data_IF_811124196899
#
_entry.id   IF_811124196899
#
_cell.length_a   1.000
_cell.length_b   1.000
_cell.length_c   1.000
_cell.angle_alpha   90.00
_cell.angle_beta   90.00
_cell.angle_gamma   90.00
#
_symmetry.space_group_name_H-M   'P 1'
#
loop_
_entity.id
_entity.type
_entity.pdbx_description
1 polymer ?
#
# COMPACT_ATOMS: atom_id res chain seq x y z
N UNK A 1 -35.18 -36.13 5.37
CA UNK A 1 -34.10 -37.14 6.40
C UNK A 1 -33.25 -36.74 6.00
N UNK A 2 -31.57 -35.93 6.76
CA UNK A 2 -31.80 -35.87 8.18
C UNK A 2 -31.80 -34.87 8.91
N UNK A 3 -32.24 -34.69 9.95
CA UNK A 3 -31.48 -33.11 10.78
C UNK A 3 -30.94 -33.33 11.53
N UNK A 4 -30.29 -32.03 12.51
CA UNK A 4 -28.93 -31.80 13.35
C UNK A 4 -27.60 -31.67 12.81
N UNK A 5 -26.58 -30.49 14.21
CA UNK A 5 -27.04 -30.11 14.91
C UNK A 5 -26.44 -28.75 14.95
N UNK A 6 -26.87 -27.55 15.67
CA UNK A 6 -26.65 -27.29 16.85
C UNK A 6 -24.92 -26.98 17.42
N UNK A 7 -24.49 -26.38 18.25
CA UNK A 7 -23.45 -25.19 18.67
C UNK A 7 -22.38 -24.50 18.17
N UNK A 8 -22.41 -23.24 18.91
CA UNK A 8 -22.64 -22.85 20.23
C UNK A 8 -22.44 -21.28 20.71
N UNK A 9 -22.96 -20.47 21.10
CA UNK A 9 -22.73 -18.97 21.52
C UNK A 9 -22.29 -19.06 22.63
N UNK A 10 -20.49 -18.95 22.57
CA UNK A 10 -20.12 -18.30 23.74
C UNK A 10 -20.02 -17.10 24.41
N UNK A 11 -20.42 -15.79 24.76
CA UNK A 11 -20.72 -14.70 25.41
C UNK A 11 -19.84 -14.55 26.98
N UNK A 12 -18.86 -13.70 26.55
CA UNK A 12 -17.88 -14.14 27.98
C UNK A 12 -17.53 -12.42 28.11
N UNK A 13 -18.27 -11.01 28.60
CA UNK A 13 -17.84 -10.17 29.23
C UNK A 13 -17.51 -10.70 30.23
N UNK A 14 -16.40 -10.07 30.25
CA UNK A 14 -15.51 -9.99 31.66
C UNK A 14 -15.32 -7.93 31.95
N UNK A 15 -15.97 -7.77 32.69
CA UNK A 15 -15.68 -6.26 33.50
C UNK A 15 -15.10 -6.46 34.67
N UNK A 16 -13.76 -5.90 35.04
CA UNK A 16 -13.00 -5.76 35.90
C UNK A 16 -13.03 -4.59 36.40
N UNK A 17 -13.50 -3.51 36.74
CA UNK A 17 -13.23 -2.70 38.22
C UNK A 17 -12.51 -2.90 39.24
N UNK A 18 -10.81 -1.77 39.24
CA UNK A 18 -10.89 -2.06 40.17
C UNK A 18 -9.94 -0.76 40.67
N UNK A 19 -11.13 -0.18 41.15
CA UNK A 19 -10.42 0.95 42.40
C UNK A 19 -9.13 0.72 43.13
N UNK A 20 -7.67 1.42 43.17
CA UNK A 20 -7.21 1.58 44.21
C UNK A 20 -6.67 3.17 44.15
N UNK A 21 -7.26 3.56 45.81
CA UNK A 21 -7.05 4.83 46.13
C UNK A 21 -6.00 4.49 47.05
N UNK A 22 -4.95 5.39 47.53
CA UNK A 22 -4.49 5.41 48.73
C UNK A 22 -3.66 5.01 48.89
N UNK A 23 -2.42 6.06 48.86
CA UNK A 23 -1.30 6.24 50.07
C UNK A 23 -0.57 7.79 49.49
N UNK A 24 -0.61 8.65 50.72
CA UNK A 24 0.35 9.80 50.88
C UNK A 24 0.46 9.54 52.06
N UNK A 25 1.61 9.19 51.84
CA UNK A 25 2.72 8.79 53.35
C UNK A 25 4.29 9.76 53.39
N UNK A 26 3.53 10.84 54.07
CA UNK A 26 5.01 12.00 54.11
C UNK A 26 6.18 11.06 55.26
N UNK A 27 7.18 11.01 54.46
CA UNK A 27 8.59 11.22 55.38
C UNK A 27 9.60 11.81 55.24
N UNK A 28 9.99 12.52 55.71
CA UNK A 28 11.05 13.28 55.66
C UNK A 28 12.60 12.29 56.25
N UNK A 29 13.76 12.69 55.83
CA UNK A 29 15.03 13.07 56.05
C UNK A 29 16.03 11.75 55.58
N UNK A 30 16.64 11.60 54.66
CA UNK A 30 18.28 11.12 55.19
C UNK A 30 19.03 11.77 54.27
N UNK A 31 19.86 12.89 54.43
CA UNK A 31 21.25 13.01 53.87
C UNK A 31 22.22 12.76 54.27
N UNK A 32 22.51 11.75 52.84
CA UNK A 32 24.02 10.95 53.29
C UNK A 32 24.35 10.40 51.80
N UNK A 33 24.85 10.63 50.96
CA UNK A 33 25.82 9.14 50.26
C UNK A 33 26.20 9.85 48.73
N UNK A 34 27.28 10.40 49.22
CA UNK A 34 28.55 10.64 47.47
C UNK A 34 28.48 9.46 46.98
N UNK A 35 27.74 9.86 45.92
CA UNK A 35 27.81 8.88 44.59
C UNK A 35 27.32 9.45 43.40
N UNK A 36 28.31 10.67 43.31
CA UNK A 36 28.46 10.80 42.08
C UNK A 36 29.16 10.00 40.72
N UNK A 37 27.51 9.46 40.56
CA UNK A 37 27.75 8.57 39.11
C UNK A 37 28.40 9.35 38.00
N UNK A 38 29.69 9.27 37.45
CA UNK A 38 29.80 9.45 36.48
C UNK A 38 29.04 9.18 35.10
N UNK A 39 28.16 10.37 34.57
CA UNK A 39 27.23 10.21 34.11
C UNK A 39 28.01 10.57 32.64
N UNK A 40 28.89 10.17 32.39
CA UNK A 40 29.64 10.54 30.52
C UNK A 40 28.89 10.81 29.70
N UNK A 41 28.71 12.33 28.65
CA UNK A 41 27.89 12.05 28.06
C UNK A 41 27.73 11.22 26.82
N UNK A 42 26.51 10.59 26.95
CA UNK A 42 26.05 10.48 25.64
C UNK A 42 25.96 8.68 25.60
N UNK A 43 25.92 8.04 26.40
CA UNK A 43 25.63 6.47 26.80
C UNK A 43 23.98 6.16 26.68
N UNK A 44 23.19 5.91 25.50
CA UNK A 44 21.92 5.52 25.71
C UNK A 44 21.98 4.74 26.71
N UNK A 45 20.85 4.00 27.61
CA UNK A 45 21.00 3.12 28.57
C UNK A 45 20.82 1.88 27.68
N UNK A 46 21.39 0.46 27.96
CA UNK A 46 21.36 -0.52 27.17
C UNK A 46 19.76 -1.28 27.28
N UNK A 47 18.83 -1.20 28.52
CA UNK A 47 17.85 -1.67 28.60
C UNK A 47 17.30 -0.77 27.42
N UNK A 48 17.44 0.94 27.96
CA UNK A 48 16.50 1.64 26.21
C UNK A 48 17.06 0.94 24.78
N UNK A 49 17.79 1.03 24.65
CA UNK A 49 18.32 0.04 23.69
C UNK A 49 17.96 -0.86 22.91
N UNK A 50 18.02 -2.45 24.13
CA UNK A 50 16.72 -3.48 23.87
C UNK A 50 15.45 -3.18 23.62
N UNK A 51 14.68 -2.47 24.30
CA UNK A 51 13.33 -2.19 24.17
C UNK A 51 13.60 -1.21 23.00
N UNK A 52 13.69 -0.65 22.80
CA UNK A 52 14.16 0.31 21.32
C UNK A 52 13.96 -0.62 19.95
N UNK A 53 14.97 -2.41 20.13
CA UNK A 53 15.33 -2.56 19.46
C UNK A 53 14.27 -4.11 19.61
N UNK A 54 13.56 -4.06 20.12
CA UNK A 54 11.97 -5.11 20.22
C UNK A 54 11.22 -4.65 19.61
N UNK A 55 10.59 -2.61 20.03
CA UNK A 55 10.05 -2.19 19.03
C UNK A 55 10.43 -2.31 17.66
N UNK A 56 11.47 -1.99 17.21
CA UNK A 56 11.78 -1.74 15.67
C UNK A 56 11.55 -3.01 15.10
N UNK A 57 11.55 -4.48 15.95
CA UNK A 57 11.42 -5.61 14.86
C UNK A 57 9.96 -5.78 15.22
N UNK A 58 9.11 -5.81 16.44
CA UNK A 58 7.71 -5.48 15.87
C UNK A 58 7.38 -5.02 14.98
N UNK A 59 7.56 -3.54 15.13
CA UNK A 59 7.26 -2.84 14.07
C UNK A 59 7.56 -3.59 12.64
N UNK A 60 8.81 -3.87 12.40
CA UNK A 60 9.41 -5.13 11.13
C UNK A 60 8.08 -5.69 10.54
N UNK A 61 8.22 -6.73 11.63
CA UNK A 61 7.10 -8.01 11.68
C UNK A 61 5.72 -7.71 11.15
N UNK A 62 5.30 -6.51 11.61
CA UNK A 62 3.99 -6.32 11.15
C UNK A 62 4.07 -5.65 10.10
N UNK A 63 4.75 -4.96 9.52
CA UNK A 63 5.42 -4.47 8.06
C UNK A 63 5.39 -5.34 7.15
N UNK A 64 6.25 -6.29 7.56
CA UNK A 64 6.11 -7.75 6.58
C UNK A 64 4.77 -8.39 6.60
N UNK A 65 4.07 -8.75 7.75
CA UNK A 65 2.98 -9.13 7.70
C UNK A 65 1.82 -8.21 7.07
N UNK A 66 1.82 -7.20 7.26
CA UNK A 66 0.85 -6.21 6.27
C UNK A 66 0.81 -6.68 4.69
N UNK A 67 2.69 -6.16 3.77
CA UNK A 67 3.05 -6.86 2.76
C UNK A 67 2.67 -8.16 2.13
N UNK A 68 2.38 -8.98 2.71
CA UNK A 68 1.58 -10.55 2.95
C UNK A 68 0.67 -10.50 2.76
N UNK A 69 -0.18 -9.97 3.22
CA UNK A 69 -1.63 -9.79 3.03
C UNK A 69 -2.06 -8.76 2.09
N UNK A 70 -1.24 -7.88 1.60
CA UNK A 70 -1.65 -7.44 0.33
C UNK A 70 -1.26 -7.95 -1.07
N UNK A 71 -0.04 -8.64 -0.63
CA UNK A 71 0.08 -9.79 -1.77
C UNK A 71 -0.88 -10.57 -2.03
N UNK A 72 -1.51 -11.27 -1.16
CA UNK A 72 -2.48 -12.11 -1.39
C UNK A 72 -3.33 -12.03 -1.73
N UNK A 73 -4.45 -10.38 -1.15
CA UNK A 73 -5.38 -9.83 -1.77
C UNK A 73 -5.50 -9.65 -2.81
N UNK A 74 -4.00 -9.08 -3.76
CA UNK A 74 -3.54 -8.71 -5.03
C UNK A 74 -4.02 -10.00 -5.93
N UNK A 75 -3.15 -10.82 -5.28
CA UNK A 75 -3.34 -12.16 -6.44
C UNK A 75 -5.35 -12.90 -6.47
N UNK A 76 -5.69 -12.54 -5.60
CA UNK A 76 -6.61 -12.30 -5.10
C UNK A 76 -8.07 -12.18 -6.08
N UNK A 77 -7.48 -10.69 -6.13
CA UNK A 77 -8.07 -9.99 -7.35
C UNK A 77 -8.21 -10.15 -8.07
N UNK A 78 -6.32 -10.36 -8.68
CA UNK A 78 -6.04 -10.94 -10.27
C UNK A 78 -6.76 -12.28 -10.75
N UNK A 79 -7.00 -13.13 -9.71
CA UNK A 79 -7.73 -14.14 -9.93
C UNK A 79 -9.05 -13.82 -10.49
N UNK A 80 -10.26 -12.98 -9.55
CA UNK A 80 -11.44 -12.74 -9.80
C UNK A 80 -11.89 -12.19 -11.02
N UNK A 81 -10.27 -10.86 -11.14
CA UNK A 81 -10.59 -10.63 -12.79
C UNK A 81 -10.49 -11.24 -13.85
N UNK A 82 -9.70 -12.52 -13.52
CA UNK A 82 -9.58 -13.21 -14.29
C UNK A 82 -10.66 -14.11 -14.90
N UNK A 83 -11.27 -14.47 -13.92
CA UNK A 83 -12.57 -15.56 -13.70
C UNK A 83 -13.60 -14.94 -14.67
N UNK A 84 -13.80 -13.04 -13.96
CA UNK A 84 -14.54 -12.46 -15.16
C UNK A 84 -14.65 -12.23 -16.39
N UNK A 85 -13.54 -12.26 -16.89
CA UNK A 85 -12.93 -12.04 -17.94
C UNK A 85 -13.33 -13.53 -18.93
N UNK A 86 -13.07 -14.26 -18.46
CA UNK A 86 -13.23 -16.21 -18.85
C UNK A 86 -14.84 -16.09 -19.06
N UNK A 87 -15.77 -15.73 -17.78
CA UNK A 87 -17.04 -15.63 -18.10
C UNK A 87 -17.64 -15.07 -18.97
N UNK A 88 -16.77 -13.50 -19.31
CA UNK A 88 -17.54 -12.59 -20.34
C UNK A 88 -17.07 -12.99 -21.56
N UNK A 89 -16.16 -13.00 -21.89
CA UNK A 89 -15.35 -14.00 -23.33
C UNK A 89 -16.21 -15.52 -23.33
N UNK A 90 -16.65 -16.26 -22.57
CA UNK A 90 -17.68 -17.30 -22.88
C UNK A 90 -19.27 -16.84 -23.09
N UNK A 91 -19.54 -15.92 -22.87
CA UNK A 91 -20.71 -15.33 -23.41
C UNK A 91 -20.47 -14.57 -24.06
N UNK A 92 -19.46 -13.90 -24.49
CA UNK A 92 -19.53 -13.38 -26.05
C UNK A 92 -19.99 -14.34 -27.34
N UNK A 93 -18.75 -15.37 -26.76
CA UNK A 93 -18.66 -17.02 -27.73
C UNK A 93 -20.00 -17.09 -27.99
N UNK A 94 -20.95 -17.81 -27.14
CA UNK A 94 -22.54 -17.75 -27.26
C UNK A 94 -23.02 -17.51 -27.95
N UNK A 95 -22.83 -15.80 -27.49
CA UNK A 95 -24.06 -14.89 -28.41
C UNK A 95 -23.03 -15.03 -30.11
N UNK A 96 -22.29 -14.87 -30.39
CA UNK A 96 -21.64 -14.93 -31.82
C UNK A 96 -21.78 -16.43 -32.33
N UNK A 97 -22.33 -17.37 -31.89
CA UNK A 97 -22.84 -18.08 -32.35
C UNK A 97 -24.24 -18.87 -32.65
N UNK A 98 -24.73 -17.62 -32.29
CA UNK A 98 -26.69 -17.48 -32.62
C UNK A 98 -26.58 -16.71 -33.47
N UNK A 99 -27.85 -16.63 -34.08
CA UNK A 99 -28.68 -15.54 -35.14
C UNK A 99 -28.85 -14.93 -34.61
N UNK A 100 -28.30 -13.80 -33.44
CA UNK A 100 -28.71 -12.99 -32.95
C UNK A 100 -27.52 -11.92 -33.41
N UNK A 101 -27.99 -10.58 -33.69
CA UNK A 101 -27.49 -9.54 -34.34
C UNK A 101 -26.80 -9.02 -33.35
N UNK A 102 -25.28 -9.75 -32.91
CA UNK A 102 -24.54 -8.77 -32.30
C UNK A 102 -23.92 -7.11 -32.49
N UNK A 103 -23.90 -6.25 -33.47
CA UNK A 103 -23.96 -5.40 -33.86
C UNK A 103 -24.57 -4.36 -32.77
N UNK A 104 -26.23 -4.73 -32.27
CA UNK A 104 -26.84 -3.81 -31.48
C UNK A 104 -25.97 -4.17 -30.15
N UNK A 105 -24.93 -5.08 -29.25
CA UNK A 105 -24.49 -5.07 -28.17
C UNK A 105 -22.95 -4.43 -28.59
N UNK A 106 -22.68 -4.13 -29.57
CA UNK A 106 -21.04 -3.55 -29.74
C UNK A 106 -21.23 -2.12 -29.58
N UNK A 107 -21.43 -1.42 -28.29
CA UNK A 107 -21.72 0.36 -27.98
C UNK A 107 -20.48 0.80 -28.11
N UNK A 108 -20.16 2.39 -27.18
CA UNK A 108 -19.56 2.61 -26.84
C UNK A 108 -19.18 2.31 -24.99
N UNK A 109 -20.89 1.53 -24.48
CA UNK A 109 -20.84 1.19 -23.18
C UNK A 109 -19.65 -0.40 -23.06
N UNK A 110 -20.05 -1.29 -23.66
CA UNK A 110 -19.57 -2.39 -23.63
C UNK A 110 -17.86 -2.58 -24.51
N UNK A 111 -18.05 -1.35 -24.74
CA UNK A 111 -16.19 -1.23 -25.84
C UNK A 111 -15.84 -0.59 -24.46
N UNK A 112 -16.03 0.30 -23.61
CA UNK A 112 -15.25 0.51 -22.32
C UNK A 112 -15.25 0.38 -21.47
N UNK A 113 -16.39 -0.53 -20.72
CA UNK A 113 -16.44 -1.44 -20.17
C UNK A 113 -15.43 -2.26 -19.74
N UNK A 114 -15.31 -3.58 -21.17
CA UNK A 114 -13.82 -4.33 -21.68
C UNK A 114 -12.40 -3.44 -21.41
N UNK A 115 -12.45 -2.45 -22.06
CA UNK A 115 -11.26 -1.47 -21.43
C UNK A 115 -10.62 -1.63 -19.85
N UNK A 116 -12.08 -0.84 -19.78
CA UNK A 116 -11.90 -0.72 -17.72
C UNK A 116 -11.25 -2.03 -17.50
N UNK A 117 -12.04 -3.62 -17.72
CA UNK A 117 -11.63 -4.66 -17.37
C UNK A 117 -9.97 -5.19 -17.60
N UNK A 118 -9.64 -4.55 -18.75
CA UNK A 118 -8.23 -5.18 -18.78
C UNK A 118 -7.30 -4.11 -18.29
N UNK A 119 -7.43 -2.89 -18.08
CA UNK A 119 -6.88 -1.83 -17.06
C UNK A 119 -6.86 -2.26 -15.82
N UNK A 120 -7.85 -2.53 -15.18
CA UNK A 120 -7.89 -3.27 -13.62
C UNK A 120 -7.27 -4.56 -13.92
N UNK A 121 -7.34 -5.24 -14.45
CA UNK A 121 -6.14 -6.43 -14.50
C UNK A 121 -4.74 -6.02 -14.90
N UNK A 122 -4.46 -5.61 -15.24
CA UNK A 122 -3.07 -4.76 -15.77
C UNK A 122 -2.45 -4.15 -14.78
N UNK A 123 -3.33 -3.42 -13.88
CA UNK A 123 -3.18 -2.81 -12.46
C UNK A 123 -3.06 -3.96 -11.52
N UNK A 124 -3.44 -5.02 -11.66
CA UNK A 124 -3.33 -6.11 -10.37
C UNK A 124 -2.25 -6.63 -10.55
N UNK A 125 -1.89 -7.47 -12.30
CA UNK A 125 -0.52 -7.88 -12.27
C UNK A 125 0.83 -6.74 -11.71
N UNK A 126 0.36 -5.59 -12.05
CA UNK A 126 1.86 -4.58 -11.50
C UNK A 126 1.79 -4.92 -9.81
N UNK A 127 1.02 -4.47 -9.59
CA UNK A 127 0.26 -4.69 -7.83
C UNK A 127 1.18 -5.65 -7.29
N UNK A 128 1.00 -7.28 -7.83
CA UNK A 128 1.27 -8.02 -7.55
C UNK A 128 2.90 -8.34 -7.84
N UNK A 129 3.54 -7.98 -9.01
CA UNK A 129 4.86 -7.93 -9.07
C UNK A 129 5.71 -7.00 -8.49
N UNK A 130 5.00 -6.00 -8.16
CA UNK A 130 5.49 -4.80 -7.31
C UNK A 130 5.79 -5.06 -5.75
N UNK A 131 4.57 -5.97 -5.30
CA UNK A 131 4.38 -6.34 -3.89
C UNK A 131 5.98 -7.75 -3.57
N UNK A 132 6.42 -8.06 -4.41
CA UNK A 132 7.87 -9.01 -4.14
C UNK A 132 8.67 -7.94 -3.74
N UNK A 133 9.10 -7.76 -2.08
CA UNK A 133 10.27 -7.55 -1.62
C UNK A 133 11.25 -8.01 -1.82
N UNK A 134 12.35 -7.63 -2.25
CA UNK A 134 14.06 -7.75 -2.32
C UNK A 134 13.66 -8.24 -0.60
N UNK A 135 13.78 -9.79 -0.16
CA UNK A 135 13.84 -9.96 1.16
C UNK A 135 15.07 -9.43 1.88
N UNK A 136 14.99 -9.00 2.99
CA UNK A 136 15.72 -8.73 3.97
C UNK A 136 17.54 -9.19 4.18
N UNK A 137 17.99 -8.54 5.02
CA UNK A 137 19.38 -8.76 5.54
C UNK A 137 19.91 -10.00 5.64
N UNK A 138 20.47 -10.51 4.91
CA UNK A 138 21.06 -12.26 5.28
C UNK A 138 21.94 -12.37 6.10
N UNK A 139 21.93 -13.52 6.69
CA UNK A 139 23.08 -13.72 8.42
C UNK A 139 24.19 -13.23 8.52
N UNK A 140 24.79 -13.51 6.93
CA UNK A 140 26.23 -12.98 6.63
C UNK A 140 26.20 -11.51 7.09
N UNK A 141 25.70 -10.59 6.70
CA UNK A 141 25.33 -9.21 6.98
C UNK A 141 25.15 -8.67 8.40
N UNK A 142 24.56 -9.52 9.37
CA UNK A 142 24.46 -9.48 10.73
C UNK A 142 25.35 -9.80 11.29
N UNK A 143 26.23 -10.96 10.92
CA UNK A 143 27.35 -11.45 11.49
C UNK A 143 28.46 -10.94 11.32
N UNK A 144 28.72 -9.59 10.12
CA UNK A 144 29.47 -8.59 9.88
C UNK A 144 29.26 -7.12 11.06
N UNK A 145 28.18 -7.12 10.96
CA UNK A 145 27.97 -5.88 12.10
C UNK A 145 27.87 -6.12 13.88
N UNK A 146 28.32 -7.70 13.88
CA UNK A 146 28.32 -8.13 15.39
C UNK A 146 30.09 -7.77 15.44
N UNK A 147 30.51 -7.43 14.05
CA UNK A 147 32.43 -7.32 14.28
C UNK A 147 32.81 -6.26 14.15
N UNK A 148 32.47 -4.98 13.71
CA UNK A 148 32.07 -3.80 12.95
C UNK A 148 30.88 -3.35 12.99
N UNK A 149 31.53 -2.00 14.29
CA UNK A 149 30.50 -0.98 14.96
C UNK A 149 30.54 0.03 13.66
N UNK A 150 31.29 0.43 12.87
CA UNK A 150 31.15 1.28 12.01
C UNK A 150 30.45 0.42 10.31
N UNK A 151 29.94 -0.82 10.79
CA UNK A 151 29.48 -1.43 9.80
C UNK A 151 27.97 -1.75 10.18
N UNK A 152 27.26 -1.62 11.78
CA UNK A 152 26.26 -1.73 12.26
C UNK A 152 25.49 -0.34 12.05
N UNK A 153 26.95 0.85 12.04
CA UNK A 153 26.04 1.81 11.57
C UNK A 153 25.31 2.24 10.29
N UNK A 154 26.19 1.82 9.56
CA UNK A 154 25.72 1.45 8.29
C UNK A 154 24.92 0.51 7.76
N UNK A 155 24.40 -0.42 8.43
CA UNK A 155 23.34 -1.00 8.36
C UNK A 155 22.50 -0.99 8.93
N UNK A 156 22.03 0.07 10.20
CA UNK A 156 20.98 0.58 10.56
C UNK A 156 21.06 1.88 9.89
N UNK A 157 21.12 2.38 9.12
CA UNK A 157 20.72 3.26 8.15
C UNK A 157 19.92 2.88 6.80
N UNK A 158 21.21 1.96 6.32
CA UNK A 158 20.27 1.13 5.24
C UNK A 158 18.84 0.32 5.68
N UNK A 159 18.79 0.07 6.64
CA UNK A 159 17.65 -0.07 7.64
C UNK A 159 16.24 0.76 7.24
N UNK A 160 16.74 2.23 7.70
CA UNK A 160 16.12 3.37 8.12
C UNK A 160 15.80 3.69 6.28
N UNK A 161 16.44 3.27 6.01
CA UNK A 161 16.00 3.87 4.32
C UNK A 161 14.98 2.78 3.81
N UNK A 162 15.41 1.31 3.71
CA UNK A 162 14.41 0.19 3.54
C UNK A 162 13.33 -0.04 4.21
N UNK A 163 13.13 0.62 5.44
CA UNK A 163 11.73 0.83 6.15
C UNK A 163 10.70 2.14 5.13
N UNK A 164 11.19 3.32 5.05
CA UNK A 164 10.46 4.16 4.52
C UNK A 164 9.94 3.88 3.02
N UNK A 165 10.91 2.70 2.06
CA UNK A 165 10.80 2.43 0.77
C UNK A 165 9.77 1.37 0.63
N UNK A 166 9.46 0.74 2.15
CA UNK A 166 8.72 -0.39 2.45
C UNK A 166 7.11 0.58 2.14
N UNK A 167 7.07 1.08 3.37
CA UNK A 167 6.23 2.06 3.88
C UNK A 167 5.72 3.13 2.31
N UNK A 168 6.51 3.85 1.54
CA UNK A 168 5.95 3.88 0.37
C UNK A 168 5.52 2.92 -0.76
N UNK A 169 5.95 1.85 -0.71
CA UNK A 169 5.47 1.16 -1.33
C UNK A 169 4.36 0.48 -1.04
N UNK A 170 3.79 0.25 0.13
CA UNK A 170 2.75 -0.42 0.96
C UNK A 170 1.21 0.82 0.84
N UNK A 171 1.63 2.45 0.36
CA UNK A 171 0.73 3.19 0.57
C UNK A 171 0.78 3.33 -0.93
N UNK A 172 1.43 3.44 -2.52
CA UNK A 172 1.18 3.15 -3.54
C UNK A 172 0.24 1.37 -3.46
N UNK A 173 0.38 0.52 -3.68
CA UNK A 173 0.00 -0.82 -3.54
C UNK A 173 -1.50 -0.61 -2.72
N UNK A 174 -1.98 0.20 -1.59
CA UNK A 174 -2.94 0.22 -1.13
C UNK A 174 -4.02 1.32 -1.88
N UNK A 175 -3.53 1.80 -2.43
CA UNK A 175 -4.14 2.76 -3.55
C UNK A 175 -4.45 2.50 -4.99
N UNK A 176 -3.39 1.46 -5.61
CA UNK A 176 -3.70 0.71 -6.43
C UNK A 176 -5.10 -0.42 -6.35
N UNK A 177 -4.79 -0.99 -5.34
CA UNK A 177 -5.82 -2.02 -4.83
C UNK A 177 -7.34 -1.33 -4.92
N UNK A 178 -7.47 -0.45 -4.36
CA UNK A 178 -8.49 0.45 -4.26
C UNK A 178 -9.24 1.18 -5.92
N UNK A 179 -7.99 1.55 -6.70
CA UNK A 179 -8.25 1.63 -8.44
C UNK A 179 -8.50 0.50 -8.65
N UNK A 180 -8.00 -0.40 -8.66
CA UNK A 180 -8.28 -1.79 -9.13
C UNK A 180 -9.84 -2.06 -9.15
N UNK A 181 -10.03 -2.30 -7.98
CA UNK A 181 -11.68 -2.58 -7.12
C UNK A 181 -12.30 -1.71 -7.96
N UNK A 182 -12.25 -0.58 -7.46
CA UNK A 182 -13.49 0.76 -8.54
C UNK A 182 -13.34 0.03 -9.96
N UNK A 183 -12.16 0.25 -10.73
CA UNK A 183 -12.28 -0.08 -12.11
C UNK A 183 -13.15 -1.22 -12.91
N UNK A 184 -13.42 -2.42 -11.55
CA UNK A 184 -13.86 -3.47 -12.41
C UNK A 184 -15.24 -3.80 -11.88
N UNK A 185 -15.81 -2.82 -11.02
CA UNK A 185 -17.31 -2.26 -10.36
C UNK A 185 -17.78 -1.75 -11.75
N UNK A 186 -16.95 -0.23 -12.12
CA UNK A 186 -17.48 0.45 -13.09
C UNK A 186 -17.60 -0.64 -14.23
N UNK A 187 -16.90 -1.07 -15.00
CA UNK A 187 -16.33 -2.05 -15.85
C UNK A 187 -17.65 -2.88 -15.92
N UNK A 188 -17.87 -3.35 -15.06
CA UNK A 188 -19.42 -4.26 -14.78
C UNK A 188 -20.44 -3.39 -15.23
N UNK A 189 -20.54 -2.46 -14.21
CA UNK A 189 -21.97 -1.63 -14.89
C UNK A 189 -21.99 -1.02 -16.41
N UNK A 190 -20.70 -0.60 -16.87
CA UNK A 190 -21.35 -0.62 -18.25
C UNK A 190 -21.21 -1.64 -19.19
N UNK A 191 -20.38 -2.48 -18.91
CA UNK A 191 -21.25 -3.89 -19.73
C UNK A 191 -22.32 -3.94 -19.49
N UNK A 192 -23.27 -4.22 -18.58
CA UNK A 192 -24.54 -4.35 -17.64
C UNK A 192 -25.09 -3.42 -18.51
N UNK A 193 -25.13 -2.23 -18.63
CA UNK A 193 -26.22 -1.42 -19.20
C UNK A 193 -26.04 -0.96 -20.25
N UNK A 194 -24.59 -1.17 -21.27
CA UNK A 194 -24.31 -1.45 -22.63
C UNK A 194 -25.31 -2.54 -23.31
N UNK A 195 -25.57 -3.91 -22.44
CA UNK A 195 -26.30 -4.74 -22.98
C UNK A 195 -27.75 -3.98 -22.78
N UNK A 196 -28.18 -3.46 -21.65
CA UNK A 196 -29.56 -3.10 -21.77
C UNK A 196 -30.21 -1.93 -22.58
N UNK A 197 -28.73 -0.94 -23.06
CA UNK A 197 -28.54 0.04 -24.01
C UNK A 197 -28.92 -0.85 -25.33
N UNK A 198 -28.25 -1.73 -25.55
CA UNK A 198 -28.70 -2.68 -26.74
C UNK A 198 -29.65 -3.52 -26.97
N UNK A 199 -30.19 -4.12 -26.59
CA UNK A 199 -31.41 -4.61 -26.12
C UNK A 199 -32.88 -3.81 -26.43
N UNK A 200 -32.35 -2.22 -26.16
CA UNK A 200 -33.37 -1.35 -25.70
C UNK A 200 -33.10 -0.88 -27.19
N UNK A 201 -32.69 -1.15 -28.20
CA UNK A 201 -32.51 -0.63 -30.01
C UNK A 201 -32.35 1.29 -29.81
N UNK A 202 -32.07 1.80 -28.97
CA UNK A 202 -31.96 2.66 -28.65
C UNK A 202 -31.00 3.65 -30.13
N UNK A 203 -31.81 4.85 -30.13
CA UNK A 203 -30.90 5.79 -31.34
C UNK A 203 -29.41 5.93 -30.87
N UNK A 204 -28.39 6.40 -32.23
CA UNK A 204 -27.06 6.71 -31.83
C UNK A 204 -26.91 7.31 -30.87
N UNK A 205 -28.05 8.99 -31.00
CA UNK A 205 -27.85 9.59 -29.89
C UNK A 205 -28.27 9.66 -28.28
N UNK A 206 -29.35 8.50 -28.21
CA UNK A 206 -29.35 8.12 -26.94
C UNK A 206 -28.53 7.18 -26.55
N UNK A 207 -27.80 6.71 -27.29
CA UNK A 207 -26.39 5.98 -26.65
C UNK A 207 -25.49 6.52 -25.93
N UNK A 208 -25.12 8.05 -26.92
CA UNK A 208 -24.29 8.71 -26.50
C UNK A 208 -24.62 9.46 -25.11
N UNK A 209 -26.32 9.51 -25.37
CA UNK A 209 -26.37 10.55 -23.81
C UNK A 209 -26.43 9.77 -22.73
N UNK A 210 -26.75 8.06 -23.01
CA UNK A 210 -26.62 7.17 -21.41
C UNK A 210 -24.92 7.13 -21.38
N UNK A 211 -24.02 6.96 -22.24
CA UNK A 211 -22.91 6.70 -21.76
C UNK A 211 -22.37 7.96 -21.35
N UNK A 212 -22.88 9.15 -21.55
CA UNK A 212 -21.91 10.26 -20.65
C UNK A 212 -23.03 10.58 -19.41
N UNK A 213 -23.98 10.46 -19.33
CA UNK A 213 -24.67 10.34 -18.56
C UNK A 213 -24.36 9.49 -17.24
N UNK A 214 -24.33 7.78 -17.24
CA UNK A 214 -23.70 6.79 -16.52
C UNK A 214 -22.03 7.23 -16.20
N UNK A 215 -21.02 7.39 -17.29
CA UNK A 215 -19.96 8.31 -17.14
C UNK A 215 -19.75 8.90 -16.14
N UNK A 216 -20.38 9.98 -16.10
CA UNK A 216 -20.25 11.21 -14.92
C UNK A 216 -21.14 10.65 -13.70
N UNK A 217 -22.06 10.11 -13.76
CA UNK A 217 -22.87 9.23 -12.15
C UNK A 217 -21.53 8.64 -11.81
N UNK A 218 -20.75 7.49 -12.18
CA UNK A 218 -19.66 6.87 -12.14
C UNK A 218 -18.73 7.86 -11.58
N UNK A 219 -18.16 8.46 -12.48
CA UNK A 219 -17.04 9.28 -12.18
C UNK A 219 -17.25 10.32 -10.91
N UNK A 220 -18.48 10.48 -10.71
CA UNK A 220 -19.10 10.97 -9.46
C UNK A 220 -18.60 10.32 -8.35
N UNK A 221 -19.35 8.94 -8.27
CA UNK A 221 -19.28 7.97 -7.39
C UNK A 221 -17.92 7.26 -7.29
N UNK A 222 -17.00 6.85 -8.01
CA UNK A 222 -15.76 6.75 -7.91
C UNK A 222 -14.89 8.09 -7.06
N UNK A 223 -15.17 9.42 -7.33
CA UNK A 223 -14.68 10.38 -7.04
C UNK A 223 -14.82 9.97 -5.62
N UNK A 224 -16.22 10.09 -4.97
CA UNK A 224 -16.59 9.92 -3.35
C UNK A 224 -15.79 9.20 -2.93
N UNK A 225 -15.99 7.62 -3.70
CA UNK A 225 -15.75 6.75 -3.17
C UNK A 225 -13.66 6.84 -2.63
N UNK A 226 -13.35 7.54 -3.26
CA UNK A 226 -11.97 7.65 -3.45
C UNK A 226 -11.64 8.60 -2.30
N UNK A 227 -12.77 9.69 -2.53
CA UNK A 227 -12.50 10.22 -1.42
C UNK A 227 -12.66 9.87 0.21
N UNK A 228 -14.07 8.87 0.18
CA UNK A 228 -14.19 8.63 1.93
C UNK A 228 -12.96 7.52 1.83
N UNK A 229 -12.12 6.29 1.11
CA UNK A 229 -11.28 5.42 1.80
C UNK A 229 -10.15 6.57 2.50
N UNK A 230 -10.09 7.69 1.93
CA UNK A 230 -9.04 8.81 2.47
C UNK A 230 -9.51 9.64 3.70
N UNK A 231 -10.41 10.02 4.25
CA UNK A 231 -11.33 10.84 4.99
C UNK A 231 -10.74 10.53 6.32
N UNK A 232 -10.17 9.46 6.65
CA UNK A 232 -9.77 8.92 7.83
C UNK A 232 -8.55 9.69 8.24
N UNK A 233 -7.73 9.81 6.91
CA UNK A 233 -6.07 10.75 7.19
C UNK A 233 -6.51 12.05 7.09
N UNK A 234 -8.11 12.73 7.12
CA UNK A 234 -8.15 14.17 6.79
C UNK A 234 -8.14 15.20 8.18
N UNK A 235 -8.25 14.16 9.06
CA UNK A 235 -8.60 14.63 10.82
C UNK A 235 -7.15 14.81 11.33
N UNK A 236 -6.27 14.12 10.83
CA UNK A 236 -4.67 14.62 11.77
C UNK A 236 -4.11 16.00 11.19
N UNK A 237 -5.04 16.82 10.64
CA UNK A 237 -4.41 18.07 10.61
C UNK A 237 -4.72 19.40 11.82
N UNK A 238 -5.08 18.52 13.00
CA UNK A 238 -5.28 19.36 13.95
C UNK A 238 -3.44 18.82 14.39
N UNK A 239 -2.68 20.20 15.06
CA UNK A 239 -1.28 20.30 15.56
C UNK A 239 -0.28 19.37 15.14
N UNK A 240 0.60 20.08 14.62
CA UNK A 240 1.61 19.74 14.46
C UNK A 240 2.58 19.44 15.82
N UNK A 241 2.26 19.59 17.05
CA UNK A 241 2.82 19.23 18.14
C UNK A 241 2.74 18.01 18.69
N UNK A 242 1.18 17.50 18.90
CA UNK A 242 0.63 16.84 20.07
C UNK A 242 1.24 14.74 19.84
N UNK A 243 1.72 14.61 18.64
CA UNK A 243 2.41 13.53 18.61
C UNK A 243 3.84 13.38 18.58
N UNK A 244 4.03 13.89 19.66
CA UNK A 244 5.77 13.99 19.60
C UNK A 244 6.43 13.34 21.09
N UNK A 245 6.70 12.12 20.93
CA UNK A 245 7.45 11.30 22.20
C UNK A 245 8.75 12.46 21.99
N UNK A 246 9.11 12.71 22.72
CA UNK A 246 10.77 13.62 23.08
C UNK A 246 11.45 13.49 21.79
N UNK A 247 11.32 13.85 20.57
CA UNK A 247 12.25 14.12 19.29
C UNK A 247 12.01 12.97 18.53
N UNK A 248 11.04 12.10 19.05
CA UNK A 248 11.02 10.73 17.72
C UNK A 248 9.67 11.30 17.24
N UNK A 249 9.60 11.32 15.72
CA UNK A 249 8.35 11.74 14.55
C UNK A 249 8.07 9.83 14.57
N UNK A 250 6.54 9.66 15.50
CA UNK A 250 6.05 8.63 15.03
C UNK A 250 5.34 8.86 13.70
N UNK A 251 5.67 8.72 12.73
CA UNK A 251 5.30 8.90 11.20
C UNK A 251 4.72 7.65 10.94
N UNK A 252 3.13 7.94 11.08
CA UNK A 252 1.52 7.58 11.22
C UNK A 252 1.25 7.28 10.08
N UNK A 253 1.94 6.51 9.12
CA UNK A 253 2.00 6.29 7.88
C UNK A 253 1.92 7.67 6.85
N UNK A 254 2.23 7.12 5.58
CA UNK A 254 2.53 8.32 4.73
C UNK A 254 1.05 9.22 4.52
N UNK A 255 1.59 10.07 4.35
CA UNK A 255 0.08 11.50 4.33
C UNK A 255 -0.10 11.51 2.84
N UNK A 256 -1.08 12.40 2.24
CA UNK A 256 -1.93 12.46 0.56
C UNK A 256 -0.70 12.95 -0.12
N UNK A 257 0.16 13.61 0.54
CA UNK A 257 1.41 14.32 -0.37
C UNK A 257 2.76 13.40 -0.58
N UNK A 258 2.84 12.85 0.83
CA UNK A 258 4.41 11.65 0.46
C UNK A 258 4.04 10.77 -0.44
N UNK A 259 3.07 9.93 -0.91
CA UNK A 259 2.74 8.65 -1.74
C UNK A 259 2.76 9.34 -3.15
N UNK A 260 2.60 10.56 -3.08
CA UNK A 260 2.34 11.44 -4.80
C UNK A 260 4.05 12.10 -5.07
N UNK A 261 4.37 12.22 -3.92
CA UNK A 261 5.61 12.70 -4.45
C UNK A 261 6.86 12.02 -4.06
N UNK A 262 6.39 10.56 -3.50
CA UNK A 262 7.00 9.38 -3.58
C UNK A 262 7.33 8.67 -4.76
N UNK A 263 5.77 8.86 -5.17
CA UNK A 263 5.75 8.22 -6.89
C UNK A 263 6.49 8.85 -7.42
N UNK A 264 6.43 10.42 -7.68
CA UNK A 264 7.44 11.20 -8.40
C UNK A 264 8.42 11.30 -8.30
N UNK A 265 9.47 10.84 -7.17
CA UNK A 265 10.69 10.60 -6.66
C UNK A 265 11.38 9.66 -7.33
N UNK A 266 10.58 7.98 -7.31
CA UNK A 266 10.81 6.90 -7.75
C UNK A 266 10.55 7.36 -9.40
N UNK A 267 9.76 7.83 -10.03
CA UNK A 267 9.72 8.07 -11.58
C UNK A 267 10.98 8.46 -12.04
N UNK A 268 11.21 9.60 -11.35
CA UNK A 268 12.15 10.72 -11.56
C UNK A 268 13.68 10.19 -11.35
N UNK A 269 13.92 9.18 -10.53
CA UNK A 269 15.22 8.70 -9.65
C UNK A 269 15.72 7.21 -11.19
N UNK A 270 14.25 7.13 -11.70
CA UNK A 270 14.21 5.66 -12.74
C UNK A 270 15.24 6.30 -13.90
N UNK A 271 14.49 7.93 -14.08
CA UNK A 271 14.67 8.83 -15.88
C UNK A 271 16.56 9.40 -15.20
N UNK A 272 16.79 9.73 -14.24
CA UNK A 272 18.23 9.64 -13.41
C UNK A 272 19.50 9.01 -13.59
N UNK A 273 19.07 7.87 -13.53
CA UNK A 273 19.51 6.73 -13.28
C UNK A 273 19.93 6.07 -14.47
N UNK A 274 18.89 6.77 -15.09
CA UNK A 274 19.63 5.81 -17.58
C UNK A 274 20.62 6.42 -17.69
N UNK A 275 20.88 8.33 -17.06
CA UNK A 275 21.94 8.93 -17.98
C UNK A 275 23.08 8.78 -17.09
N UNK A 276 23.63 8.55 -15.94
CA UNK A 276 25.01 8.91 -15.03
C UNK A 276 25.57 7.54 -15.49
N UNK A 277 25.56 6.07 -15.81
CA UNK A 277 26.64 5.22 -16.50
C UNK A 277 27.02 5.60 -17.79
N UNK A 278 25.73 6.19 -18.80
CA UNK A 278 26.15 6.05 -19.97
C UNK A 278 27.07 7.54 -19.97
N UNK A 279 26.94 8.28 -19.50
CA UNK A 279 27.84 9.80 -19.51
C UNK A 279 29.33 9.26 -18.69
N UNK A 280 29.52 8.36 -17.69
CA UNK A 280 30.27 8.09 -17.07
C UNK A 280 31.02 7.23 -17.89
N UNK A 281 30.84 6.64 -18.71
CA UNK A 281 31.30 5.24 -20.03
C UNK A 281 32.07 6.46 -21.18
N UNK A 282 31.30 7.44 -21.45
CA UNK A 282 31.57 8.31 -22.19
C UNK A 282 32.78 9.11 -22.23
N UNK A 283 32.99 9.85 -20.94
CA UNK A 283 33.80 10.34 -20.35
C UNK A 283 35.50 9.91 -20.02
N UNK A 284 35.38 8.29 -19.42
CA UNK A 284 35.95 7.66 -19.72
C UNK A 284 37.01 7.39 -21.09
N UNK A 285 35.79 7.18 -22.61
CA UNK A 285 36.46 6.95 -23.98
C UNK A 285 37.00 7.99 -24.35
N UNK A 286 36.44 9.41 -23.50
CA UNK A 286 36.31 10.53 -24.12
C UNK A 286 38.44 10.79 -23.87
N UNK A 287 38.36 10.29 -22.29
CA UNK A 287 39.93 11.16 -21.54
C UNK A 287 41.11 9.62 -22.09
N UNK A 288 40.25 8.40 -22.72
CA UNK A 288 41.34 7.63 -23.25
C UNK A 288 41.45 7.81 -24.58
N UNK A 289 41.18 8.37 -25.33
CA UNK A 289 41.48 8.95 -26.26
C UNK A 289 42.99 10.49 -26.43
N UNK A 290 42.56 11.18 -25.19
CA UNK A 290 43.42 12.09 -25.19
C UNK A 290 44.79 12.20 -24.60
N UNK A 291 44.88 10.79 -23.70
CA UNK A 291 46.50 10.42 -23.08
C UNK A 291 46.97 9.61 -24.22
N UNK A 292 46.55 9.51 -25.55
CA UNK A 292 47.98 8.82 -26.60
C UNK A 292 48.49 9.75 -27.97
N UNK A 293 48.83 10.54 -27.40
CA UNK A 293 49.31 11.78 -28.19
C UNK A 293 50.81 12.21 -27.54
#
# INVERSE_FOLDING_TARGET
MATESEIDSDSDSNSGSDDRAVDAGDSSGSIGGDGVRDDGPGGVDPDTRALALEEARTTFDYQVERLREIDAKAIEILKANLLIIGVFVTGLSVVGQTDIDVRAFVNPHTAFGAVLMLVSTAIAGVTYTTSNLRGGVGRDALEAALSDAAFAERLVRSYGEWIEYNAAVTAVNDVLVTITVLLIVDSFVFVVVGIGVGAADLSPIGVWASFAGLTLALGYLTHVAYQMDHVGSVGSSEDPTTATFDGVRLSKGATRGQSHDALRRTVQARDEGTTEPAERERKRKRNSREGKT
#
